data_IF_740902697880
#
_entry.id   IF_740902697880
#
_cell.length_a   1.000
_cell.length_b   1.000
_cell.length_c   1.000
_cell.angle_alpha   90.00
_cell.angle_beta   90.00
_cell.angle_gamma   90.00
#
_symmetry.space_group_name_H-M   'P 1'
#
loop_
_entity.id
_entity.type
_entity.pdbx_description
1 polymer ?
#
# COMPACT_ATOMS: atom_id res chain seq x y z
N UNK A 1 5.89 22.87 -0.73
CA UNK A 1 6.75 22.21 -1.71
C UNK A 1 5.51 21.70 -2.73
N UNK A 2 5.89 21.93 -4.29
CA UNK A 2 5.06 21.53 -5.25
C UNK A 2 4.99 20.37 -5.45
N UNK A 3 3.95 19.36 -5.97
CA UNK A 3 3.89 17.99 -6.12
C UNK A 3 3.29 17.93 -7.35
N UNK A 4 3.14 16.88 -8.29
CA UNK A 4 2.51 16.66 -9.44
C UNK A 4 0.99 16.64 -9.76
N UNK A 5 0.65 16.65 -8.34
CA UNK A 5 -0.90 17.03 -8.25
C UNK A 5 -1.39 18.22 -8.10
N UNK A 6 -0.34 19.43 -7.79
CA UNK A 6 -1.21 20.90 -7.56
C UNK A 6 -1.66 21.20 -8.28
N UNK A 7 -1.72 20.99 -9.59
CA UNK A 7 -2.31 21.40 -11.15
C UNK A 7 -2.46 20.76 -11.97
N UNK A 8 -3.32 19.94 -11.71
CA UNK A 8 -3.71 18.96 -13.20
C UNK A 8 -4.92 19.34 -13.77
N UNK A 9 -4.49 19.28 -15.24
CA UNK A 9 -5.53 19.88 -16.21
C UNK A 9 -5.17 18.88 -17.37
N UNK A 10 -4.92 18.09 -17.32
CA UNK A 10 -4.18 17.15 -18.76
C UNK A 10 -4.44 15.68 -18.27
N UNK A 11 -4.55 14.76 -19.06
CA UNK A 11 -4.22 13.14 -18.60
C UNK A 11 -2.91 13.18 -17.97
N UNK A 12 -1.92 13.29 -19.09
CA UNK A 12 -0.41 13.08 -19.04
C UNK A 12 0.01 13.70 -17.00
N UNK A 13 -1.05 14.91 -16.62
CA UNK A 13 -0.73 15.57 -15.04
C UNK A 13 -1.29 14.36 -14.39
N UNK A 14 -2.79 13.99 -14.97
CA UNK A 14 -3.28 12.97 -13.98
C UNK A 14 -2.65 11.58 -14.03
N UNK A 15 -1.99 11.29 -14.89
CA UNK A 15 -0.77 9.92 -14.67
C UNK A 15 -0.06 10.66 -14.25
N UNK A 16 0.62 11.65 -14.23
CA UNK A 16 2.46 11.84 -13.51
C UNK A 16 1.86 12.07 -11.93
N UNK A 17 0.62 12.93 -11.75
CA UNK A 17 0.20 12.87 -9.93
C UNK A 17 -0.36 11.12 -9.46
N UNK A 18 -1.16 10.80 -10.47
CA UNK A 18 -1.25 8.93 -9.72
C UNK A 18 -0.05 8.47 -9.70
N UNK A 19 0.96 8.66 -10.63
CA UNK A 19 2.30 8.00 -10.32
C UNK A 19 3.06 8.19 -9.00
N UNK A 20 2.94 9.67 -8.50
CA UNK A 20 3.72 10.68 -7.55
C UNK A 20 2.94 9.09 -6.21
N UNK A 21 1.54 9.59 -6.71
CA UNK A 21 0.86 8.80 -5.54
C UNK A 21 1.08 7.89 -5.18
N UNK A 22 1.38 6.88 -6.14
CA UNK A 22 1.41 5.46 -5.63
C UNK A 22 2.68 5.24 -4.86
N UNK A 23 3.97 5.95 -5.58
CA UNK A 23 4.99 6.09 -4.88
C UNK A 23 5.28 6.81 -3.42
N UNK A 24 4.89 8.07 -3.59
CA UNK A 24 4.14 7.97 -2.01
C UNK A 24 3.59 6.64 -0.95
N UNK A 25 2.50 6.49 -1.09
CA UNK A 25 1.91 5.28 -0.83
C UNK A 25 2.87 4.41 -0.35
N UNK A 26 2.98 3.59 -1.13
CA UNK A 26 4.25 2.22 -1.22
C UNK A 26 5.11 2.60 -0.01
N UNK A 27 5.93 3.67 -0.35
CA UNK A 27 7.01 4.29 1.30
C UNK A 27 6.20 4.56 2.54
N UNK A 28 4.69 4.78 2.18
CA UNK A 28 3.87 5.16 3.49
C UNK A 28 3.83 3.59 4.11
N UNK A 29 2.98 2.59 3.34
CA UNK A 29 3.49 0.97 3.72
C UNK A 29 4.81 0.69 3.78
N UNK A 30 5.80 0.51 3.26
CA UNK A 30 6.75 0.22 3.79
C UNK A 30 6.98 0.65 5.52
N UNK A 31 6.74 1.59 5.44
CA UNK A 31 6.97 2.54 6.99
C UNK A 31 6.45 1.65 7.99
N UNK A 32 4.73 1.35 7.35
CA UNK A 32 3.84 1.21 8.47
C UNK A 32 4.19 -0.28 8.95
N UNK A 33 4.77 -1.20 7.52
CA UNK A 33 4.84 -2.56 7.72
C UNK A 33 6.62 -2.51 8.91
N UNK A 34 7.71 -2.06 8.70
CA UNK A 34 8.05 -1.27 9.53
C UNK A 34 7.87 -1.39 10.86
N UNK A 35 7.39 -0.15 10.98
CA UNK A 35 6.74 0.04 12.20
C UNK A 35 6.17 -1.06 13.22
N UNK A 36 5.20 -1.75 12.36
CA UNK A 36 4.54 -2.62 13.20
C UNK A 36 5.87 -3.80 13.24
N UNK A 37 6.62 -4.36 12.39
CA UNK A 37 7.43 -5.23 12.71
C UNK A 37 8.45 -4.79 14.04
N UNK A 38 8.71 -3.62 14.29
CA UNK A 38 10.21 -3.15 15.64
C UNK A 38 8.79 -2.66 16.61
N UNK A 39 7.73 -2.64 16.45
CA UNK A 39 6.31 -2.50 17.62
C UNK A 39 6.48 -3.98 18.45
N UNK A 40 5.86 -4.72 17.45
CA UNK A 40 5.73 -6.01 17.97
C UNK A 40 7.04 -7.08 18.64
N UNK A 41 8.30 -6.56 17.55
CA UNK A 41 9.89 -6.86 18.48
C UNK A 41 9.92 -6.89 19.74
N UNK A 42 8.88 -5.73 19.94
CA UNK A 42 9.20 -4.56 21.62
C UNK A 42 8.70 -5.16 22.51
N UNK A 43 7.23 -5.41 21.77
CA UNK A 43 6.12 -5.83 23.13
C UNK A 43 6.57 -7.46 23.28
N UNK A 44 7.09 -8.12 22.28
CA UNK A 44 7.44 -9.57 22.68
C UNK A 44 8.63 -10.00 22.80
N UNK A 45 9.68 -9.09 23.11
CA UNK A 45 10.57 -9.67 22.87
C UNK A 45 11.51 -10.42 24.11
N UNK A 46 10.46 -10.66 25.41
CA UNK A 46 10.73 -11.58 26.49
C UNK A 46 10.21 -12.99 25.76
N UNK A 47 9.24 -13.04 24.52
CA UNK A 47 8.52 -14.50 24.43
C UNK A 47 9.10 -14.41 22.99
N UNK A 48 10.32 -15.17 23.17
CA UNK A 48 10.77 -15.12 21.59
C UNK A 48 9.67 -16.25 20.33
N UNK A 49 9.48 -17.42 20.99
CA UNK A 49 8.60 -18.39 20.30
C UNK A 49 7.00 -17.66 20.13
N UNK A 50 6.46 -17.06 20.82
CA UNK A 50 5.33 -16.04 20.34
C UNK A 50 6.04 -14.89 18.97
N UNK A 51 6.82 -14.73 19.58
CA UNK A 51 7.30 -13.51 18.79
C UNK A 51 7.52 -13.94 17.21
N UNK A 52 8.06 -15.13 17.47
CA UNK A 52 8.40 -15.88 16.12
C UNK A 52 7.09 -16.62 14.86
N UNK A 53 6.38 -17.06 16.09
CA UNK A 53 5.17 -16.77 15.47
C UNK A 53 3.97 -15.90 14.95
N UNK A 54 4.27 -14.60 15.93
CA UNK A 54 3.12 -13.72 15.69
C UNK A 54 4.01 -12.87 13.95
N UNK A 55 4.98 -12.41 14.00
CA UNK A 55 5.92 -11.98 13.44
C UNK A 55 5.78 -12.56 11.59
N UNK A 56 5.57 -14.52 12.04
CA UNK A 56 5.54 -15.45 10.68
C UNK A 56 3.58 -14.85 10.34
N UNK A 57 3.05 -15.08 10.77
CA UNK A 57 1.84 -14.82 10.89
C UNK A 57 1.52 -13.50 9.92
N UNK A 58 2.01 -12.26 10.32
CA UNK A 58 2.39 -10.84 9.85
C UNK A 58 2.86 -10.74 8.84
N UNK A 59 3.75 -11.70 8.28
CA UNK A 59 4.58 -11.35 6.75
C UNK A 59 3.36 -12.08 6.15
N UNK A 60 2.48 -13.41 6.34
CA UNK A 60 2.28 -14.34 5.90
C UNK A 60 0.68 -13.61 4.69
N UNK A 61 0.19 -12.60 6.20
CA UNK A 61 -0.55 -11.83 5.64
C UNK A 61 -0.60 -10.98 4.94
N UNK A 62 0.66 -9.62 4.50
CA UNK A 62 0.97 -8.75 4.26
C UNK A 62 0.91 -10.00 2.46
N UNK A 63 1.50 -11.06 2.45
CA UNK A 63 1.78 -11.47 0.70
C UNK A 63 0.88 -11.63 0.58
N UNK A 64 -0.37 -12.27 1.08
CA UNK A 64 -1.75 -12.31 0.51
C UNK A 64 -2.30 -11.11 0.38
N UNK A 65 -2.11 -9.81 1.50
CA UNK A 65 -2.83 -8.66 1.01
C UNK A 65 -2.14 -8.41 -0.18
N UNK A 66 -1.16 -8.56 -0.42
CA UNK A 66 -0.25 -7.97 -1.85
C UNK A 66 -0.89 -8.31 -3.06
N UNK A 67 -1.40 -9.70 -3.09
CA UNK A 67 -2.25 -10.52 -4.16
C UNK A 67 -3.44 -10.20 -3.97
N UNK A 68 -4.08 -9.61 -3.33
CA UNK A 68 -5.61 -8.95 -3.47
C UNK A 68 -5.19 -7.79 -3.84
N UNK A 69 -4.66 -6.75 -3.53
CA UNK A 69 -4.29 -6.08 -4.21
C UNK A 69 -4.57 -5.80 -5.84
N UNK A 70 -3.22 -6.33 -6.23
CA UNK A 70 -3.17 -6.46 -7.39
C UNK A 70 -4.74 -7.51 -7.81
N UNK A 71 -4.98 -8.13 -7.88
CA UNK A 71 -6.12 -8.73 -8.02
C UNK A 71 -6.99 -7.72 -8.07
N UNK A 72 -7.62 -7.19 -7.10
CA UNK A 72 -8.51 -5.86 -6.82
C UNK A 72 -7.87 -4.99 -7.78
N UNK A 73 -7.44 -4.46 -8.05
CA UNK A 73 -6.85 -3.47 -9.08
C UNK A 73 -7.09 -3.47 -10.73
N UNK A 74 -6.64 -5.32 -10.64
CA UNK A 74 -7.40 -5.58 -12.13
C UNK A 74 -8.82 -5.36 -12.59
N UNK A 75 -9.38 -5.92 -11.22
CA UNK A 75 -11.10 -5.64 -11.23
C UNK A 75 -11.57 -4.25 -11.50
N UNK A 76 -11.02 -3.28 -10.64
CA UNK A 76 -11.10 -1.94 -10.48
C UNK A 76 -11.00 -1.58 -12.55
N UNK A 77 -10.12 -1.71 -12.83
CA UNK A 77 -9.54 -1.23 -14.07
C UNK A 77 -9.82 -2.05 -15.20
N UNK A 78 -11.06 -3.46 -14.65
CA UNK A 78 -11.29 -4.16 -16.12
C UNK A 78 -11.67 -3.89 -18.03
N UNK A 79 -12.48 -2.43 -17.26
CA UNK A 79 -13.12 -2.28 -18.61
C UNK A 79 -12.34 -0.90 -19.14
N UNK A 80 -11.55 -0.57 -18.62
CA UNK A 80 -10.18 0.33 -19.33
C UNK A 80 -9.24 -0.23 -20.64
N UNK A 81 -8.84 0.32 -21.48
CA UNK A 81 -8.90 -0.51 -22.61
C UNK A 81 -6.90 -0.73 -22.15
N UNK A 82 -6.68 -1.81 -22.83
CA UNK A 82 -5.27 -2.08 -22.49
C UNK A 82 -4.17 -1.51 -22.87
N UNK A 83 -2.95 -1.05 -22.53
CA UNK A 83 -1.92 -0.50 -22.43
C UNK A 83 -2.39 1.15 -22.68
N UNK A 84 -3.74 1.90 -22.24
CA UNK A 84 -4.07 2.72 -22.51
C UNK A 84 -3.41 3.78 -21.34
N UNK A 85 -3.05 5.25 -21.13
CA UNK A 85 -2.70 6.14 -20.04
C UNK A 85 -3.75 6.12 -18.88
N UNK A 86 -5.28 5.83 -19.41
CA UNK A 86 -6.11 5.74 -18.46
C UNK A 86 -6.20 4.47 -17.73
N UNK A 87 -5.65 3.20 -18.36
CA UNK A 87 -6.10 2.34 -17.62
C UNK A 87 -4.67 1.79 -16.55
N UNK A 88 -3.56 2.79 -16.96
CA UNK A 88 -2.35 3.44 -15.98
C UNK A 88 -2.52 4.33 -14.96
N UNK A 89 -3.43 5.07 -14.95
CA UNK A 89 -4.08 5.74 -14.14
C UNK A 89 -4.99 5.10 -12.77
N UNK A 90 -5.63 4.92 -13.59
CA UNK A 90 -6.75 3.86 -12.52
C UNK A 90 -6.14 2.28 -11.96
N UNK A 91 -5.06 2.10 -12.57
CA UNK A 91 -4.07 1.02 -11.51
C UNK A 91 -3.10 1.85 -10.69
N UNK A 92 -2.60 3.18 -10.81
CA UNK A 92 -2.10 3.88 -10.25
C UNK A 92 -3.03 4.15 -8.36
N UNK A 93 -4.03 4.59 -9.18
CA UNK A 93 -4.97 5.23 -8.36
C UNK A 93 -5.81 3.94 -7.22
N UNK A 94 -5.78 2.75 -7.52
CA UNK A 94 -6.35 1.67 -7.09
C UNK A 94 -5.45 1.19 -6.06
N UNK A 95 -4.16 1.62 -6.57
CA UNK A 95 -2.59 1.24 -5.68
C UNK A 95 -2.49 1.66 -4.63
N UNK A 96 -3.07 2.65 -4.71
CA UNK A 96 -2.43 4.39 -3.50
C UNK A 96 -3.62 3.86 -2.95
N UNK A 97 -5.16 4.00 -3.13
CA UNK A 97 -5.98 3.65 -1.99
C UNK A 97 -6.09 2.46 -2.00
N UNK A 98 -5.69 0.95 -1.77
CA UNK A 98 -5.67 0.25 -1.20
C UNK A 98 -4.28 0.16 -0.14
N UNK A 99 -3.10 0.70 -0.61
CA UNK A 99 -2.10 0.56 0.05
C UNK A 99 -2.07 1.19 1.74
N UNK A 100 -3.04 2.93 1.40
CA UNK A 100 -3.20 3.79 2.14
C UNK A 100 -3.99 3.11 3.46
N UNK A 101 -5.23 2.68 2.68
CA UNK A 101 -6.24 1.65 3.85
C UNK A 101 -5.16 0.47 4.43
N UNK A 102 -4.62 0.05 4.20
CA UNK A 102 -3.16 -1.11 4.67
C UNK A 102 -2.24 -0.41 5.34
N UNK A 103 -2.07 0.36 5.11
CA UNK A 103 -0.95 1.60 5.90
C UNK A 103 -1.86 1.51 7.45
N UNK A 104 -3.37 2.10 7.26
CA UNK A 104 -3.93 2.41 8.18
C UNK A 104 -3.76 1.12 9.41
N UNK A 105 -4.36 0.16 8.96
CA UNK A 105 -4.85 -1.59 9.46
C UNK A 105 -3.35 -1.86 9.79
N UNK A 106 -2.53 -1.60 9.44
CA UNK A 106 -1.08 -2.16 9.95
C UNK A 106 -0.90 -1.24 11.56
N UNK A 107 -0.86 0.32 11.31
CA UNK A 107 -0.89 1.28 12.34
C UNK A 107 -1.56 0.69 13.53
N UNK A 108 -2.50 0.30 13.14
CA UNK A 108 -3.79 -0.25 14.38
C UNK A 108 -3.45 -0.99 15.34
N UNK A 109 -2.57 -2.50 14.62
CA UNK A 109 -2.35 -3.73 15.11
C UNK A 109 -1.02 -3.59 16.28
N UNK A 110 -1.22 -4.19 17.41
CA UNK A 110 -0.29 -3.83 18.60
C UNK A 110 -0.51 -2.20 19.38
N UNK A 111 -1.28 -1.66 18.89
CA UNK A 111 -1.94 -0.47 19.43
C UNK A 111 -2.93 -0.51 20.55
N UNK A 112 -3.72 -1.42 21.04
CA UNK A 112 -4.59 -1.59 21.83
C UNK A 112 -4.42 -1.41 23.14
#
# INVERSE_FOLDING_TARGET
>A
DSTPCDNVETTQQSFECSAFNKTTSQHELDSAYKDLVDRISSQYANHPAQLNDYLAKIKNAQQIWTKLREADCAVQTFLSEKGSQTLEIGQNDCFSQMSDQRSEYLQSIGME
#
